data_IF_675301106943
#
_entry.id   IF_675301106943
#
_cell.length_a   1.000
_cell.length_b   1.000
_cell.length_c   1.000
_cell.angle_alpha   90.00
_cell.angle_beta   90.00
_cell.angle_gamma   90.00
#
_symmetry.space_group_name_H-M   'P 1'
#
loop_
_entity.id
_entity.type
_entity.pdbx_description
1 polymer ?
#
# COMPACT_ATOMS: atom_id res chain seq x y z
N UNK A 1 -22.00 76.60 24.50
CA UNK A 1 -23.34 75.79 24.82
C UNK A 1 -22.77 74.90 23.35
N UNK A 2 -23.09 75.74 21.86
CA UNK A 2 -23.28 74.34 21.06
C UNK A 2 -22.15 73.79 21.12
N UNK A 3 -20.87 73.72 20.87
CA UNK A 3 -19.70 73.01 21.00
C UNK A 3 -20.18 71.57 21.90
N UNK A 4 -20.72 72.11 23.31
CA UNK A 4 -21.11 70.95 24.26
C UNK A 4 -21.66 69.71 23.68
N UNK A 5 -22.96 70.79 23.05
CA UNK A 5 -23.81 69.57 23.06
C UNK A 5 -23.35 67.90 21.79
N UNK A 6 -22.86 69.14 21.09
CA UNK A 6 -21.95 68.14 19.92
C UNK A 6 -21.20 67.15 20.56
N UNK A 7 -20.39 67.38 21.80
CA UNK A 7 -19.69 66.03 22.11
C UNK A 7 -20.73 65.09 22.79
N UNK A 8 -21.82 65.74 23.52
CA UNK A 8 -22.53 64.74 23.89
C UNK A 8 -23.76 64.09 22.90
N UNK A 9 -23.94 64.46 21.60
CA UNK A 9 -24.52 63.84 20.72
C UNK A 9 -22.78 62.30 19.97
N UNK A 10 -21.91 62.46 19.85
CA UNK A 10 -20.61 62.25 19.56
C UNK A 10 -20.75 61.07 20.99
N UNK A 11 -20.80 60.91 22.04
CA UNK A 11 -20.82 60.10 23.09
C UNK A 11 -22.36 59.19 23.20
N UNK A 12 -23.25 59.84 22.58
CA UNK A 12 -24.65 59.37 22.44
C UNK A 12 -24.59 57.87 21.16
N UNK A 13 -23.99 58.36 20.29
CA UNK A 13 -23.82 57.47 19.17
C UNK A 13 -23.23 56.32 18.93
N UNK A 14 -21.91 56.88 20.09
CA UNK A 14 -20.71 55.34 20.12
C UNK A 14 -21.36 54.80 21.25
N UNK A 15 -22.45 54.85 22.46
CA UNK A 15 -22.85 53.98 23.33
C UNK A 15 -24.17 53.13 22.42
N UNK A 16 -24.84 53.83 21.04
CA UNK A 16 -25.95 53.17 20.64
C UNK A 16 -25.38 52.73 19.35
N UNK A 17 -24.38 52.59 19.10
CA UNK A 17 -23.34 51.56 17.88
C UNK A 17 -22.72 50.41 18.66
N UNK A 18 -22.06 50.70 20.02
CA UNK A 18 -21.75 49.77 21.08
C UNK A 18 -22.86 48.64 21.43
N UNK A 19 -23.79 49.16 21.74
CA UNK A 19 -24.64 48.52 21.92
C UNK A 19 -25.70 47.51 21.01
N UNK A 20 -25.25 48.24 19.59
CA UNK A 20 -26.14 47.40 18.27
C UNK A 20 -25.32 46.05 18.33
N UNK A 21 -23.68 46.18 18.46
CA UNK A 21 -22.93 45.49 18.05
C UNK A 21 -22.77 44.02 19.23
N UNK A 22 -23.10 44.51 20.66
CA UNK A 22 -23.21 43.32 21.68
C UNK A 22 -24.32 42.49 21.88
N UNK A 23 -25.22 42.71 20.69
CA UNK A 23 -26.95 42.45 20.56
C UNK A 23 -26.59 40.70 20.05
N UNK A 24 -25.93 41.07 18.76
CA UNK A 24 -25.38 39.63 17.98
C UNK A 24 -25.36 38.78 18.57
N UNK A 25 -26.11 37.93 19.30
CA UNK A 25 -25.44 36.83 20.18
C UNK A 25 -25.42 35.42 19.00
N UNK A 26 -26.20 35.47 18.14
CA UNK A 26 -25.81 34.82 16.85
C UNK A 26 -24.54 34.39 16.34
N UNK A 27 -23.44 35.64 16.38
CA UNK A 27 -22.14 35.24 15.79
C UNK A 27 -21.16 34.52 16.95
N UNK A 28 -21.59 35.33 18.32
CA UNK A 28 -20.53 34.19 19.18
C UNK A 28 -21.04 33.10 19.77
N UNK A 29 -22.38 32.58 19.36
CA UNK A 29 -22.79 31.08 19.50
C UNK A 29 -22.23 30.29 18.19
N UNK A 30 -22.19 31.17 16.92
CA UNK A 30 -21.36 30.25 15.74
C UNK A 30 -19.75 29.93 15.54
N UNK A 31 -19.52 31.20 16.67
CA UNK A 31 -17.81 31.22 16.42
C UNK A 31 -17.50 30.00 17.56
N UNK A 32 -18.16 29.89 18.95
CA UNK A 32 -17.58 28.87 19.59
C UNK A 32 -18.03 27.75 19.31
N UNK A 33 -18.88 27.51 18.49
CA UNK A 33 -19.12 26.14 18.25
C UNK A 33 -18.57 25.67 16.99
N UNK A 34 -18.18 26.80 15.96
CA UNK A 34 -17.04 26.61 15.00
C UNK A 34 -15.38 25.74 15.81
N UNK A 35 -15.18 26.90 16.39
CA UNK A 35 -13.80 27.00 17.09
C UNK A 35 -13.76 25.04 18.10
N UNK A 36 -14.76 24.73 18.77
CA UNK A 36 -14.78 23.36 19.05
C UNK A 36 -15.09 22.21 18.68
N UNK A 37 -15.69 22.68 17.25
CA UNK A 37 -15.92 21.39 16.21
C UNK A 37 -14.38 21.19 15.65
N UNK A 38 -13.39 22.48 15.04
CA UNK A 38 -12.30 22.75 14.69
C UNK A 38 -11.47 22.20 15.27
N UNK A 39 -11.21 21.70 16.62
CA UNK A 39 -10.31 21.20 17.47
C UNK A 39 -10.54 19.50 17.89
N UNK A 40 -11.89 19.50 17.60
CA UNK A 40 -12.31 17.90 17.15
C UNK A 40 -11.76 17.71 16.00
N UNK A 41 -11.89 18.03 14.71
CA UNK A 41 -11.75 17.61 13.48
C UNK A 41 -10.33 17.27 13.16
N UNK A 42 -9.75 18.28 14.04
CA UNK A 42 -7.91 18.15 14.38
C UNK A 42 -7.33 17.15 14.96
N UNK A 43 -7.98 16.73 15.75
CA UNK A 43 -7.87 15.60 17.10
C UNK A 43 -8.08 14.16 16.38
N UNK A 44 -8.94 14.38 15.59
CA UNK A 44 -9.80 13.30 14.81
C UNK A 44 -8.80 12.78 13.56
N UNK A 45 -8.47 13.94 13.00
CA UNK A 45 -7.12 13.99 11.60
C UNK A 45 -5.70 13.60 12.63
N UNK A 46 -5.65 14.37 13.36
CA UNK A 46 -4.74 13.92 13.81
C UNK A 46 -4.67 11.90 14.45
N UNK A 47 -5.37 11.46 14.79
CA UNK A 47 -5.40 10.30 15.24
C UNK A 47 -5.61 9.30 13.81
N UNK A 48 -6.35 9.75 12.88
CA UNK A 48 -6.11 9.19 11.51
C UNK A 48 -4.44 8.93 10.92
N UNK A 49 -4.12 9.83 11.00
CA UNK A 49 -2.67 10.08 10.61
C UNK A 49 -1.52 9.31 11.58
N UNK A 50 -2.22 8.80 12.78
CA UNK A 50 -0.91 8.35 13.48
C UNK A 50 -1.82 6.73 13.45
N UNK A 51 -2.68 6.27 13.17
CA UNK A 51 -2.95 4.89 12.64
C UNK A 51 -2.52 4.33 11.35
N UNK A 52 -2.42 5.56 10.27
CA UNK A 52 -1.21 5.65 9.00
C UNK A 52 -0.42 5.31 9.06
N UNK A 53 -0.01 5.85 9.62
CA UNK A 53 1.55 5.54 10.47
C UNK A 53 2.06 4.38 10.81
N UNK A 54 1.57 4.02 11.94
CA UNK A 54 1.44 2.63 12.56
C UNK A 54 1.75 1.27 11.26
N UNK A 55 0.48 1.86 10.67
CA UNK A 55 0.38 0.64 9.73
C UNK A 55 1.63 0.82 8.74
N UNK A 56 1.84 1.87 7.86
CA UNK A 56 2.66 1.96 6.77
C UNK A 56 4.19 1.46 7.88
N UNK A 57 4.61 1.72 9.08
CA UNK A 57 5.91 1.17 9.77
C UNK A 57 5.64 -0.26 9.95
N UNK A 58 4.46 -0.62 9.81
CA UNK A 58 4.17 -2.23 9.82
C UNK A 58 4.76 -3.05 8.73
N UNK A 59 4.11 -2.40 7.56
CA UNK A 59 4.52 -2.78 6.41
C UNK A 59 5.82 -2.76 5.87
N UNK A 60 6.50 -1.25 6.39
CA UNK A 60 7.95 -1.29 6.11
C UNK A 60 8.77 -2.61 6.85
N UNK A 61 8.80 -3.13 8.20
CA UNK A 61 9.12 -3.92 9.11
C UNK A 61 8.90 -5.32 8.40
N UNK A 62 7.97 -5.58 7.67
CA UNK A 62 7.40 -6.69 6.73
C UNK A 62 8.67 -7.27 6.03
N UNK A 63 8.56 -6.30 4.73
CA UNK A 63 9.04 -5.80 3.58
C UNK A 63 11.18 -6.09 4.57
N UNK A 64 11.51 -5.36 5.52
CA UNK A 64 12.23 -5.85 5.70
C UNK A 64 13.05 -7.07 6.03
N UNK A 65 12.05 -7.82 6.95
CA UNK A 65 11.94 -9.23 7.25
C UNK A 65 12.15 -10.07 6.18
N UNK A 66 10.88 -9.89 5.51
CA UNK A 66 11.30 -10.75 4.01
C UNK A 66 12.48 -10.33 3.31
N UNK A 67 12.88 -9.26 2.65
CA UNK A 67 14.19 -9.21 2.47
C UNK A 67 15.49 -9.79 3.37
N UNK A 68 15.33 -9.87 4.32
CA UNK A 68 16.96 -10.24 5.54
C UNK A 68 16.65 -11.54 5.38
N UNK A 69 15.53 -12.50 5.62
CA UNK A 69 15.34 -14.03 5.90
C UNK A 69 16.22 -14.75 4.23
N UNK A 70 16.47 -14.27 2.84
CA UNK A 70 17.21 -14.37 1.79
C UNK A 70 18.87 -14.39 2.04
N UNK A 71 19.19 -13.75 2.64
CA UNK A 71 20.86 -13.48 2.33
C UNK A 71 21.45 -14.39 3.41
N UNK A 72 20.66 -14.81 4.17
CA UNK A 72 21.50 -15.83 5.17
C UNK A 72 21.91 -17.14 4.66
N UNK A 73 20.90 -17.88 3.63
CA UNK A 73 20.93 -18.95 3.08
C UNK A 73 22.15 -19.59 1.99
N UNK A 74 22.35 -18.20 1.54
CA UNK A 74 23.13 -18.26 0.42
C UNK A 74 24.68 -18.41 0.62
N UNK A 75 25.70 -18.45 1.81
CA UNK A 75 26.83 -17.59 2.20
C UNK A 75 27.84 -18.97 2.25
N UNK A 76 27.40 -20.15 2.33
CA UNK A 76 27.88 -21.32 2.17
C UNK A 76 27.54 -22.15 1.09
N UNK A 77 28.24 -22.24 0.25
CA UNK A 77 28.85 -22.86 -0.59
C UNK A 77 30.40 -23.00 -1.70
N UNK A 78 31.01 -23.10 -1.77
CA UNK A 78 32.54 -23.91 -2.70
C UNK A 78 32.94 -23.02 -4.06
N UNK A 79 33.62 -22.28 -4.44
CA UNK A 79 34.43 -21.72 -5.29
C UNK A 79 34.63 -23.14 -6.15
N UNK A 80 34.05 -23.31 -7.32
CA UNK A 80 34.23 -24.59 -8.33
C UNK A 80 35.24 -23.76 -9.21
N UNK A 81 36.52 -24.26 -9.06
CA UNK A 81 37.55 -23.96 -10.55
C UNK A 81 37.28 -24.71 -11.59
N UNK A 82 37.13 -24.19 -13.01
CA UNK A 82 36.84 -24.56 -14.21
C UNK A 82 37.50 -25.15 -14.92
N UNK A 83 38.25 -26.17 -14.29
CA UNK A 83 38.95 -26.53 -15.28
C UNK A 83 39.36 -28.47 -14.97
N UNK A 84 38.57 -29.52 -15.34
CA UNK A 84 38.76 -30.53 -15.72
C UNK A 84 36.91 -31.24 -16.51
N UNK A 85 36.40 -30.68 -17.83
CA UNK A 85 35.88 -31.66 -18.21
C UNK A 85 36.62 -32.21 -19.62
N UNK A 86 37.19 -33.72 -19.43
CA UNK A 86 37.30 -34.22 -20.21
C UNK A 86 36.85 -35.91 -19.75
N UNK A 87 35.80 -36.32 -20.65
CA UNK A 87 35.74 -37.22 -20.96
C UNK A 87 35.88 -38.74 -20.68
N UNK A 88 35.09 -39.74 -19.60
CA UNK A 88 34.63 -40.83 -20.02
C UNK A 88 33.41 -41.38 -19.93
N UNK A 89 33.19 -41.90 -21.07
CA UNK A 89 31.60 -42.57 -21.30
C UNK A 89 32.06 -43.97 -20.66
N UNK A 90 31.35 -44.25 -19.42
CA UNK A 90 30.92 -45.46 -18.33
C UNK A 90 29.38 -45.72 -18.44
N UNK A 91 28.61 -46.43 -19.20
CA UNK A 91 27.40 -46.75 -18.61
C UNK A 91 27.54 -47.23 -17.25
N UNK A 92 26.57 -46.37 -16.35
CA UNK A 92 25.87 -47.16 -15.54
C UNK A 92 24.70 -47.36 -15.35
N UNK A 93 24.48 -48.75 -15.55
CA UNK A 93 22.74 -48.76 -15.88
C UNK A 93 22.69 -49.14 -13.79
N UNK A 94 21.87 -47.95 -13.14
CA UNK A 94 21.61 -47.92 -12.29
C UNK A 94 19.43 -48.26 -11.79
N UNK A 95 19.09 -49.42 -12.04
CA UNK A 95 17.61 -49.16 -11.12
C UNK A 95 17.52 -48.97 -9.91
N UNK A 96 17.20 -48.07 -9.66
CA UNK A 96 16.94 -48.16 -7.96
C UNK A 96 15.80 -47.49 -8.08
N UNK A 97 14.49 -47.92 -8.12
CA UNK A 97 13.16 -48.27 -7.49
C UNK A 97 13.44 -47.59 -6.09
N UNK A 98 12.79 -46.43 -5.54
CA UNK A 98 11.93 -46.06 -4.14
C UNK A 98 12.02 -45.02 -4.27
N UNK A 99 10.71 -43.77 -4.42
CA UNK A 99 10.21 -42.79 -4.16
C UNK A 99 11.09 -42.11 -3.12
N UNK A 100 11.56 -40.82 -4.17
CA UNK A 100 11.09 -39.55 -3.47
C UNK A 100 11.11 -38.92 -4.28
N UNK A 101 10.27 -38.06 -4.10
CA UNK A 101 9.55 -36.94 -4.53
C UNK A 101 10.23 -35.79 -4.68
N UNK A 102 10.88 -35.20 -5.52
CA UNK A 102 11.49 -33.52 -5.57
C UNK A 102 11.20 -33.37 -6.99
N UNK A 103 9.58 -32.75 -6.80
CA UNK A 103 9.63 -32.35 -7.75
C UNK A 103 10.35 -30.32 -8.23
N UNK A 104 11.62 -30.58 -8.96
CA UNK A 104 12.07 -29.51 -9.92
C UNK A 104 11.55 -29.90 -11.21
N UNK A 105 10.43 -29.17 -11.54
CA UNK A 105 10.38 -28.66 -12.88
C UNK A 105 8.23 -27.84 -12.43
N UNK A 106 7.97 -26.75 -12.93
CA UNK A 106 6.40 -26.22 -13.23
C UNK A 106 6.19 -24.79 -13.38
N UNK A 107 6.99 -23.89 -12.51
CA UNK A 107 6.72 -22.50 -12.50
C UNK A 107 6.87 -21.98 -14.10
N UNK A 108 8.05 -22.25 -14.72
CA UNK A 108 7.95 -21.60 -16.27
C UNK A 108 6.60 -22.46 -16.88
N UNK A 109 6.33 -23.48 -16.96
CA UNK A 109 5.53 -24.80 -17.68
C UNK A 109 3.68 -23.89 -17.46
N UNK A 110 3.82 -23.19 -16.41
CA UNK A 110 2.83 -22.45 -16.05
C UNK A 110 2.30 -21.31 -17.06
N UNK A 111 3.58 -20.28 -16.91
CA UNK A 111 3.43 -19.21 -17.61
C UNK A 111 3.26 -19.39 -19.25
N UNK A 112 4.25 -20.57 -19.39
CA UNK A 112 4.49 -20.97 -20.69
C UNK A 112 2.43 -20.80 -21.36
N UNK A 113 2.01 -21.93 -20.25
CA UNK A 113 0.62 -22.32 -20.62
C UNK A 113 -0.38 -21.17 -20.72
N UNK A 114 -0.58 -20.39 -19.82
CA UNK A 114 -1.01 -19.35 -19.95
C UNK A 114 -0.67 -18.36 -20.62
N UNK A 115 0.55 -17.93 -21.31
CA UNK A 115 0.95 -17.47 -22.67
C UNK A 115 0.21 -18.26 -23.35
N UNK A 116 0.40 -19.35 -23.96
CA UNK A 116 -0.38 -20.08 -25.04
C UNK A 116 -1.98 -19.43 -24.94
N UNK A 117 -2.58 -19.94 -24.45
CA UNK A 117 -4.01 -19.76 -23.88
C UNK A 117 -4.40 -18.80 -24.36
N UNK A 118 -3.41 -17.81 -23.50
CA UNK A 118 -4.02 -16.15 -23.82
C UNK A 118 -3.64 -15.82 -25.64
N UNK A 119 -3.10 -16.40 -26.29
CA UNK A 119 -2.52 -16.19 -27.38
C UNK A 119 -3.73 -17.03 -28.87
N UNK A 120 -4.52 -18.42 -27.90
CA UNK A 120 -5.53 -18.78 -28.43
C UNK A 120 -6.70 -18.10 -28.24
N UNK A 121 -6.64 -16.86 -27.77
CA UNK A 121 -8.15 -15.95 -27.81
C UNK A 121 -8.84 -16.28 -25.85
N UNK A 122 -8.42 -17.22 -25.49
CA UNK A 122 -9.24 -17.73 -24.67
C UNK A 122 -8.94 -16.68 -23.02
N UNK A 123 -10.45 -16.28 -23.05
CA UNK A 123 -10.55 -15.48 -21.35
C UNK A 123 -9.59 -15.71 -20.19
N UNK A 124 -9.62 -14.59 -19.51
CA UNK A 124 -8.73 -15.22 -18.14
C UNK A 124 -9.86 -16.24 -17.15
N UNK A 125 -10.87 -16.09 -17.01
CA UNK A 125 -12.24 -16.72 -16.51
C UNK A 125 -11.80 -18.83 -17.29
N UNK A 126 -11.55 -18.74 -18.45
CA UNK A 126 -11.55 -20.07 -19.36
C UNK A 126 -10.13 -20.45 -18.57
N UNK A 127 -9.27 -19.83 -18.36
CA UNK A 127 -7.40 -20.27 -18.23
C UNK A 127 -7.80 -20.30 -16.55
N UNK A 128 -8.20 -19.57 -16.07
CA UNK A 128 -8.20 -19.62 -14.09
C UNK A 128 -8.87 -21.05 -14.12
N UNK A 129 -10.14 -21.61 -15.33
CA UNK A 129 -10.44 -22.81 -14.32
C UNK A 129 -9.78 -24.14 -15.07
N UNK A 130 -8.83 -24.03 -16.60
CA UNK A 130 -8.57 -25.13 -16.95
C UNK A 130 -6.85 -25.32 -16.22
N UNK A 131 -6.24 -24.27 -15.58
CA UNK A 131 -5.20 -24.73 -15.35
C UNK A 131 -5.17 -24.11 -13.48
N UNK A 132 -6.08 -24.23 -13.27
CA UNK A 132 -6.82 -23.95 -11.80
C UNK A 132 -5.78 -22.88 -11.20
N UNK A 133 -5.58 -21.96 -11.53
CA UNK A 133 -5.07 -20.83 -11.14
C UNK A 133 -6.16 -19.70 -10.86
N UNK A 134 -5.44 -18.91 -9.79
CA UNK A 134 -6.44 -17.85 -9.29
C UNK A 134 -6.55 -16.76 -10.28
N UNK A 135 -7.69 -15.87 -10.70
CA UNK A 135 -7.91 -14.87 -11.83
C UNK A 135 -6.67 -13.70 -11.35
N UNK A 136 -6.46 -13.66 -10.36
CA UNK A 136 -5.35 -12.55 -10.10
C UNK A 136 -3.95 -13.07 -10.48
N UNK A 137 -3.79 -14.38 -9.93
CA UNK A 137 -2.23 -15.17 -10.85
C UNK A 137 -2.11 -14.96 -12.37
N UNK A 138 -3.44 -15.12 -13.06
CA UNK A 138 -3.11 -15.34 -14.41
C UNK A 138 -3.17 -14.00 -14.85
N UNK A 139 -4.06 -12.67 -14.42
CA UNK A 139 -3.30 -11.06 -14.86
C UNK A 139 -2.65 -10.88 -14.42
N UNK A 140 -1.66 -11.28 -13.25
CA UNK A 140 -0.20 -10.89 -12.99
C UNK A 140 0.40 -11.63 -14.18
N UNK A 141 0.78 -13.00 -14.51
CA UNK A 141 1.64 -13.58 -15.14
C UNK A 141 1.08 -13.01 -17.00
N UNK A 142 -0.32 -12.52 -17.15
CA UNK A 142 0.00 -11.57 -18.13
C UNK A 142 0.79 -10.29 -18.25
N UNK A 143 0.11 -9.83 -16.95
CA UNK A 143 1.06 -7.97 -16.91
C UNK A 143 2.42 -8.21 -17.06
N UNK A 144 2.90 -9.30 -16.09
CA UNK A 144 4.32 -9.57 -16.39
C UNK A 144 5.26 -9.80 -16.87
N UNK A 145 4.69 -11.07 -18.22
CA UNK A 145 5.11 -12.01 -19.17
C UNK A 145 4.58 -11.76 -20.39
N UNK A 146 3.97 -11.05 -20.50
CA UNK A 146 3.50 -10.95 -21.97
C UNK A 146 3.53 -9.73 -22.27
N UNK A 147 4.41 -8.47 -22.06
CA UNK A 147 4.77 -7.55 -22.64
C UNK A 147 5.86 -7.49 -24.14
#
# INVERSE_FOLDING_TARGET
>A
MAGIILIFIGIILIGINIKAIKNDTSFEASFDNQIKNTDKYDLEIGKLRQEFAETILEMQQEIDRLNNDDSNRYKNNEKIDDNELKAQNTSINVVIDDKQNVIEENENEKIGNVRKLFKEGNTVDEISEKLDLGKGEVLLIQKLYTN
#
